data_IF_902663448238
#
_entry.id   IF_902663448238
#
_cell.length_a   1.000
_cell.length_b   1.000
_cell.length_c   1.000
_cell.angle_alpha   90.00
_cell.angle_beta   90.00
_cell.angle_gamma   90.00
#
_symmetry.space_group_name_H-M   'P 1'
#
loop_
_entity.id
_entity.type
_entity.pdbx_description
1 polymer ?
#
# COMPACT_ATOMS: atom_id res chain seq x y z
N UNK A 1 -22.24 -12.16 -19.62
CA UNK A 1 -21.07 -12.89 -18.89
C UNK A 1 -19.93 -11.78 -18.95
N UNK A 2 -18.82 -11.49 -17.66
CA UNK A 2 -17.88 -10.97 -17.65
C UNK A 2 -16.94 -12.02 -18.10
N UNK A 3 -16.20 -11.43 -19.74
CA UNK A 3 -15.22 -12.13 -20.59
C UNK A 3 -13.96 -12.64 -19.69
N UNK A 4 -13.64 -13.67 -19.63
CA UNK A 4 -12.62 -14.38 -18.81
C UNK A 4 -11.15 -13.27 -18.77
N UNK A 5 -11.50 -12.03 -20.12
CA UNK A 5 -10.27 -11.60 -20.42
C UNK A 5 -10.15 -10.32 -19.69
N UNK A 6 -11.88 -9.57 -19.41
CA UNK A 6 -12.34 -8.29 -18.57
C UNK A 6 -11.63 -8.94 -16.94
N UNK A 7 -11.62 -10.14 -16.89
CA UNK A 7 -11.40 -10.71 -15.43
C UNK A 7 -10.04 -10.43 -15.03
N UNK A 8 -9.01 -10.85 -15.89
CA UNK A 8 -7.39 -10.90 -15.98
C UNK A 8 -7.68 -9.70 -15.72
N UNK A 9 -7.87 -8.83 -16.95
CA UNK A 9 -7.61 -7.15 -17.21
C UNK A 9 -7.89 -6.44 -15.59
N UNK A 10 -8.78 -6.81 -15.21
CA UNK A 10 -9.07 -6.12 -13.79
C UNK A 10 -8.63 -6.80 -13.02
N UNK A 11 -7.73 -7.79 -12.93
CA UNK A 11 -7.04 -8.20 -11.56
C UNK A 11 -5.82 -7.60 -11.89
N UNK A 12 -4.98 -7.41 -13.02
CA UNK A 12 -3.85 -6.61 -13.45
C UNK A 12 -3.98 -5.50 -13.01
N UNK A 13 -5.07 -4.51 -13.72
CA UNK A 13 -5.42 -3.22 -13.13
C UNK A 13 -5.36 -2.82 -11.41
N UNK A 14 -6.02 -3.62 -10.91
CA UNK A 14 -5.89 -3.82 -9.24
C UNK A 14 -4.74 -4.07 -8.42
N UNK A 15 -3.89 -4.91 -9.37
CA UNK A 15 -2.27 -4.77 -9.29
C UNK A 15 -1.67 -3.84 -9.35
N UNK A 16 -1.85 -3.50 -10.16
CA UNK A 16 -1.57 -2.16 -10.44
C UNK A 16 -1.39 -0.93 -9.87
N UNK A 17 -2.90 -0.51 -9.16
CA UNK A 17 -3.29 0.37 -8.19
C UNK A 17 -2.73 -0.27 -6.89
N UNK A 18 -2.58 -1.20 -6.59
CA UNK A 18 -1.51 -1.03 -5.62
C UNK A 18 -0.28 -1.18 -5.40
N UNK A 19 0.25 -1.30 -6.54
CA UNK A 19 1.92 -1.30 -7.06
C UNK A 19 2.23 0.34 -7.14
N UNK A 20 1.63 1.06 -7.96
CA UNK A 20 1.96 2.67 -7.83
C UNK A 20 1.19 3.14 -6.51
N UNK A 21 0.88 2.93 -5.78
CA UNK A 21 -0.15 3.18 -4.57
C UNK A 21 0.93 3.01 -3.41
N UNK A 22 1.77 1.75 -3.04
CA UNK A 22 2.65 1.58 -2.23
C UNK A 22 4.22 2.31 -3.07
N UNK A 23 4.38 2.56 -4.26
CA UNK A 23 5.82 3.29 -4.59
C UNK A 23 5.26 4.59 -4.47
N UNK A 24 4.28 4.98 -4.58
CA UNK A 24 4.40 6.23 -4.09
C UNK A 24 4.27 6.95 -2.08
N UNK A 25 3.84 6.30 -1.83
CA UNK A 25 3.92 5.72 -0.20
C UNK A 25 5.24 5.75 0.06
N UNK A 26 5.94 4.43 -0.09
CA UNK A 26 7.32 4.62 0.10
C UNK A 26 8.28 5.53 -0.19
N UNK A 27 8.13 6.93 -1.64
CA UNK A 27 8.58 7.51 -1.76
C UNK A 27 8.65 8.68 -1.27
N UNK A 28 7.24 8.89 -0.94
CA UNK A 28 6.67 10.28 -0.03
C UNK A 28 7.00 9.90 1.57
N UNK A 29 7.18 8.53 2.23
CA UNK A 29 7.64 8.50 3.48
C UNK A 29 9.13 8.77 4.01
N UNK A 30 9.92 8.20 2.48
CA UNK A 30 11.42 8.69 2.40
C UNK A 30 11.56 10.20 2.43
N UNK A 31 11.01 10.73 1.37
CA UNK A 31 10.83 12.18 1.60
C UNK A 31 10.44 12.95 2.89
N UNK A 32 9.37 12.59 3.82
CA UNK A 32 8.73 13.17 4.43
C UNK A 32 9.77 13.21 5.81
N UNK A 33 10.42 11.50 5.93
CA UNK A 33 11.58 11.59 6.92
C UNK A 33 13.08 12.11 6.68
N UNK A 34 13.17 11.82 5.23
CA UNK A 34 14.61 12.31 4.81
C UNK A 34 15.41 11.32 5.03
N UNK A 35 15.19 9.74 5.46
CA UNK A 35 15.89 8.61 4.99
C UNK A 35 14.90 7.95 3.80
N UNK A 36 15.76 7.12 3.27
CA UNK A 36 15.29 5.89 2.29
C UNK A 36 15.04 4.85 3.05
N UNK A 37 13.22 4.37 2.90
CA UNK A 37 12.67 3.02 3.40
C UNK A 37 13.01 2.11 1.88
N UNK A 38 13.26 2.35 1.29
CA UNK A 38 13.85 1.14 -0.07
C UNK A 38 14.95 0.42 0.49
N UNK A 39 14.52 -1.11 0.56
CA UNK A 39 15.82 -1.81 1.10
C UNK A 39 17.06 -1.63 -0.07
N UNK A 40 17.84 -1.12 0.10
CA UNK A 40 19.04 -0.77 -1.04
C UNK A 40 20.57 -1.48 -0.43
N UNK A 41 21.38 -1.59 -1.18
CA UNK A 41 23.20 -1.89 -0.98
C UNK A 41 23.25 -3.48 -0.75
N UNK A 42 24.34 -3.94 -0.38
CA UNK A 42 25.04 -5.04 -0.29
C UNK A 42 24.07 -5.63 1.47
N UNK A 43 23.84 -4.96 2.23
CA UNK A 43 23.11 -5.16 3.35
C UNK A 43 21.81 -5.52 3.01
N UNK A 44 21.15 -5.39 1.47
CA UNK A 44 19.48 -5.68 1.85
C UNK A 44 19.40 -7.15 1.51
N UNK A 45 18.67 -7.84 2.07
CA UNK A 45 18.66 -9.37 2.48
C UNK A 45 17.94 -9.74 0.74
N UNK A 46 18.50 -10.41 0.66
CA UNK A 46 18.95 -11.26 -0.67
C UNK A 46 16.87 -11.65 -0.89
N UNK A 47 16.67 -11.09 -1.82
CA UNK A 47 14.69 -11.05 -2.60
C UNK A 47 14.27 -10.39 -1.62
N UNK A 48 14.47 -9.04 -0.30
CA UNK A 48 13.49 -8.37 0.22
C UNK A 48 12.53 -7.65 -0.35
N UNK A 49 12.92 -7.00 -1.88
CA UNK A 49 12.36 -6.31 -2.33
C UNK A 49 11.13 -7.00 -3.13
N UNK A 50 11.76 -8.59 -3.53
CA UNK A 50 10.55 -9.01 -3.63
C UNK A 50 9.46 -9.86 -2.81
N UNK A 51 10.02 -10.70 -1.61
CA UNK A 51 9.29 -10.95 -0.72
C UNK A 51 8.80 -10.87 0.89
N UNK A 52 9.73 -9.04 0.81
CA UNK A 52 8.25 -7.89 1.67
C UNK A 52 7.81 -7.38 0.79
N UNK A 53 7.54 -6.64 -0.58
CA UNK A 53 6.63 -6.89 -1.05
C UNK A 53 5.21 -7.53 -1.37
N UNK A 54 5.86 -8.36 -1.95
CA UNK A 54 5.07 -10.06 -2.06
C UNK A 54 4.36 -9.93 -0.74
N UNK A 55 4.91 -10.38 0.16
CA UNK A 55 4.29 -10.64 1.63
C UNK A 55 3.99 -9.80 2.67
N UNK A 56 4.24 -8.16 2.63
CA UNK A 56 3.27 -7.52 3.23
C UNK A 56 2.21 -6.83 2.58
N UNK A 57 2.36 -6.57 1.13
CA UNK A 57 1.67 -6.07 0.26
C UNK A 57 0.26 -6.84 0.21
N UNK A 58 1.01 -8.58 -0.23
CA UNK A 58 -0.59 -9.54 -0.16
C UNK A 58 -1.39 -9.84 0.92
N UNK A 59 -0.63 -10.00 2.20
CA UNK A 59 -1.07 -9.90 3.74
C UNK A 59 -2.15 -8.68 4.14
N UNK A 60 -1.66 -7.33 3.43
CA UNK A 60 -2.49 -6.15 3.25
C UNK A 60 -3.87 -6.40 2.30
N UNK A 61 -3.30 -6.66 0.95
CA UNK A 61 -4.20 -7.14 0.31
C UNK A 61 -5.55 -7.83 0.65
N UNK A 62 -5.44 -8.77 1.28
CA UNK A 62 -6.02 -10.29 1.92
C UNK A 62 -6.41 -9.12 2.77
N UNK A 63 -6.17 -8.61 3.75
CA UNK A 63 -6.67 -8.05 4.86
C UNK A 63 -7.87 -7.51 4.18
N UNK A 64 -7.58 -6.32 3.33
CA UNK A 64 -8.18 -5.47 2.40
C UNK A 64 -9.89 -6.02 1.89
N UNK A 65 -9.37 -7.19 0.97
CA UNK A 65 -10.61 -7.84 0.72
C UNK A 65 -11.57 -8.44 1.53
N UNK A 66 -11.00 -9.12 3.06
CA UNK A 66 -11.81 -9.61 3.39
C UNK A 66 -12.27 -8.41 4.95
N UNK A 67 -11.90 -7.67 4.92
CA UNK A 67 -12.69 -6.28 5.37
C UNK A 67 -13.69 -5.97 4.86
N UNK A 68 -13.39 -5.28 3.34
CA UNK A 68 -14.89 -5.55 2.45
C UNK A 68 -15.67 -6.72 2.17
N UNK A 69 -15.65 -7.50 2.24
CA UNK A 69 -16.01 -8.56 2.51
C UNK A 69 -17.47 -8.93 3.48
N UNK A 70 -16.42 -8.61 4.73
CA UNK A 70 -17.12 -8.95 5.93
C UNK A 70 -18.06 -7.85 6.40
N UNK A 71 -18.07 -6.50 5.54
CA UNK A 71 -18.82 -5.63 5.72
C UNK A 71 -19.71 -5.66 4.26
N UNK A 72 -19.87 -5.88 3.53
CA UNK A 72 -20.84 -6.42 2.56
C UNK A 72 -21.42 -7.68 2.90
N UNK A 73 -21.11 -8.69 3.70
CA UNK A 73 -21.90 -9.44 4.65
C UNK A 73 -22.41 -9.05 5.30
N UNK A 74 -22.14 -8.08 6.13
CA UNK A 74 -22.52 -7.65 7.52
C UNK A 74 -23.23 -6.71 7.18
N UNK A 75 -23.66 -6.04 6.15
CA UNK A 75 -24.41 -4.83 5.62
C UNK A 75 -25.61 -5.38 4.80
N UNK A 76 -25.63 -6.93 4.55
CA UNK A 76 -26.64 -7.61 3.87
C UNK A 76 -27.56 -8.17 5.29
N UNK A 77 -26.86 -8.57 6.17
CA UNK A 77 -27.63 -9.39 7.30
C UNK A 77 -28.11 -8.59 8.15
N UNK A 78 -27.80 -6.96 8.18
CA UNK A 78 -28.08 -5.62 9.09
C UNK A 78 -27.46 -5.83 10.14
N UNK A 79 -26.29 -6.95 10.25
CA UNK A 79 -25.47 -7.06 11.55
C UNK A 79 -23.82 -6.26 11.56
N UNK A 80 -24.06 -5.06 12.45
CA UNK A 80 -22.86 -4.41 12.44
C UNK A 80 -21.25 -4.91 13.26
N UNK A 81 -22.20 -6.25 13.96
CA UNK A 81 -20.92 -6.70 14.57
C UNK A 81 -19.72 -7.51 13.41
N UNK A 82 -20.44 -7.86 12.10
CA UNK A 82 -19.34 -8.79 11.19
C UNK A 82 -19.15 -7.65 10.40
N UNK A 83 -19.15 -6.04 10.61
CA UNK A 83 -18.62 -5.14 9.83
C UNK A 83 -17.44 -4.69 10.43
N UNK A 84 -17.60 -4.42 12.02
CA UNK A 84 -16.92 -4.05 12.75
C UNK A 84 -15.88 -4.86 13.01
N UNK A 85 -16.02 -5.97 12.94
CA UNK A 85 -14.60 -7.09 13.31
C UNK A 85 -14.13 -7.16 11.59
N UNK A 86 -14.69 -6.83 10.74
CA UNK A 86 -13.95 -6.44 9.30
C UNK A 86 -12.69 -5.32 9.37
N UNK A 87 -12.88 -4.56 10.03
CA UNK A 87 -12.13 -3.06 10.07
C UNK A 87 -11.51 -3.30 11.17
N UNK A 88 -11.54 -3.98 12.26
CA UNK A 88 -10.93 -4.14 13.35
C UNK A 88 -9.19 -5.34 13.17
N UNK A 89 -10.01 -6.13 12.09
CA UNK A 89 -8.59 -7.35 11.09
C UNK A 89 -7.81 -6.43 10.89
N UNK A 90 -8.44 -5.50 9.71
CA UNK A 90 -7.67 -4.59 9.08
C UNK A 90 -6.80 -3.66 9.72
N UNK A 91 -7.24 -3.19 10.78
CA UNK A 91 -6.59 -2.17 12.46
C UNK A 91 -5.45 -2.94 12.44
N UNK A 92 -5.86 -4.33 12.85
CA UNK A 92 -4.89 -5.09 13.66
C UNK A 92 -3.74 -5.36 12.71
N UNK A 93 -3.87 -5.68 11.26
CA UNK A 93 -3.12 -6.30 10.25
C UNK A 93 -2.06 -4.71 9.55
N UNK A 94 -2.99 -4.30 9.86
CA UNK A 94 -2.72 -2.84 8.98
C UNK A 94 -1.26 -2.07 10.18
N UNK A 95 -1.61 -2.40 11.43
CA UNK A 95 -0.98 -1.28 12.13
C UNK A 95 0.82 -2.63 12.24
N UNK A 96 0.44 -3.91 12.72
CA UNK A 96 1.31 -4.89 12.61
C UNK A 96 2.12 -4.96 11.53
N UNK A 97 1.90 -4.67 10.06
CA UNK A 97 2.82 -4.78 9.16
C UNK A 97 4.52 -3.50 9.29
N UNK A 98 3.73 -2.14 9.18
CA UNK A 98 4.62 -0.95 9.56
C UNK A 98 5.16 -0.82 10.38
N UNK A 99 4.51 -1.59 11.74
CA UNK A 99 5.17 -1.52 13.03
C UNK A 99 6.34 -2.78 13.17
N UNK A 100 6.00 -3.97 12.51
CA UNK A 100 7.12 -5.45 12.17
C UNK A 100 8.92 -4.98 11.28
N UNK A 101 8.10 -4.00 10.27
CA UNK A 101 9.13 -3.55 8.79
C UNK A 101 9.92 -2.34 9.35
N UNK A 102 9.33 -1.18 10.17
CA UNK A 102 9.79 -0.31 10.30
C UNK A 102 10.23 0.64 11.54
N UNK A 103 9.79 -0.12 12.18
CA UNK A 103 10.19 0.69 13.40
C UNK A 103 11.65 0.66 13.88
N UNK A 104 12.61 -0.75 13.67
CA UNK A 104 13.86 -0.46 13.97
C UNK A 104 14.37 0.28 12.96
N UNK A 105 14.28 0.48 11.63
CA UNK A 105 14.77 1.94 10.76
C UNK A 105 14.31 2.90 11.01
N UNK A 106 13.08 3.44 11.93
CA UNK A 106 12.61 4.51 12.27
C UNK A 106 13.28 4.79 13.59
N UNK A 107 13.65 3.84 14.24
CA UNK A 107 14.25 4.11 15.45
C UNK A 107 16.27 4.26 15.34
N UNK A 108 16.29 3.73 14.22
CA UNK A 108 18.28 3.65 14.13
C UNK A 108 18.10 4.89 13.29
N UNK A 109 17.30 5.69 12.57
CA UNK A 109 17.37 7.17 12.16
C UNK A 109 16.62 7.92 13.18
N UNK A 110 16.59 8.33 14.33
CA UNK A 110 16.11 9.17 15.33
C UNK A 110 14.89 9.27 15.48
N UNK A 111 14.30 8.74 14.61
CA UNK A 111 12.24 9.39 14.42
C UNK A 111 11.46 8.09 15.60
N UNK A 112 12.49 7.18 16.48
CA UNK A 112 11.11 6.61 17.40
C UNK A 112 10.04 7.33 17.55
N UNK A 113 9.77 8.40 18.25
CA UNK A 113 8.98 9.18 18.28
C UNK A 113 7.72 9.34 17.84
N UNK A 114 8.10 9.23 16.25
CA UNK A 114 6.77 9.20 15.40
C UNK A 114 6.31 7.66 14.96
N UNK A 115 6.81 6.91 15.44
CA UNK A 115 6.00 5.20 15.48
C UNK A 115 4.65 5.98 15.30
N UNK A 116 3.95 5.91 16.67
CA UNK A 116 2.14 5.96 16.29
C UNK A 116 1.66 6.94 14.94
N UNK A 117 2.05 8.19 14.59
CA UNK A 117 1.89 8.76 13.69
C UNK A 117 1.92 8.14 12.11
N UNK A 118 3.29 7.81 12.22
CA UNK A 118 3.67 6.68 10.85
C UNK A 118 3.05 5.84 10.90
N UNK A 119 2.59 4.47 11.61
CA UNK A 119 1.58 3.43 11.61
C UNK A 119 0.24 3.77 11.22
N UNK A 120 -0.15 5.00 12.14
CA UNK A 120 -1.43 5.24 11.78
C UNK A 120 -1.64 6.09 10.06
N UNK A 121 -0.76 6.68 9.99
CA UNK A 121 -0.77 7.20 8.30
C UNK A 121 -0.54 6.46 7.43
N UNK A 122 0.68 5.44 7.02
CA UNK A 122 0.55 3.91 6.43
C UNK A 122 -0.69 3.30 6.46
N UNK A 123 -1.03 2.62 7.67
CA UNK A 123 -2.60 1.99 7.86
C UNK A 123 -3.66 2.80 7.14
N UNK A 124 -3.74 4.11 6.92
CA UNK A 124 -4.96 5.09 6.27
C UNK A 124 -4.86 5.17 5.30
N UNK A 125 -3.54 5.60 4.82
CA UNK A 125 -2.95 5.25 2.94
C UNK A 125 -3.47 4.07 2.72
N UNK A 126 -2.95 2.44 2.84
CA UNK A 126 -3.29 1.35 2.32
C UNK A 126 -4.58 1.28 2.29
N UNK A 127 -5.24 1.95 3.62
CA UNK A 127 -6.93 0.96 3.46
C UNK A 127 -7.69 2.38 2.33
N UNK A 128 -7.10 3.08 2.10
CA UNK A 128 -7.74 4.49 0.79
C UNK A 128 -7.13 3.46 -0.72
N UNK A 129 -6.32 3.11 -0.62
CA UNK A 129 -5.77 2.55 -1.78
C UNK A 129 -6.65 1.10 -2.20
N UNK A 130 -6.80 0.60 -0.73
CA UNK A 130 -7.62 -1.07 -0.91
C UNK A 130 -9.31 -0.48 -1.36
N UNK A 131 -9.87 0.87 -0.71
CA UNK A 131 -10.88 1.28 -0.94
C UNK A 131 -11.10 2.05 -2.84
N UNK A 132 -9.71 2.91 -2.58
CA UNK A 132 -10.24 3.12 -4.25
C UNK A 132 -9.83 1.77 -5.32
N UNK A 133 -9.22 0.87 -4.95
CA UNK A 133 -9.16 -0.21 -5.77
C UNK A 133 -10.22 -1.42 -5.67
N UNK A 134 -11.03 -1.36 -4.80
CA UNK A 134 -12.35 -2.31 -4.62
C UNK A 134 -13.63 -1.55 -4.48
N UNK A 135 -13.49 -0.11 -4.41
CA UNK A 135 -15.11 0.73 -4.35
C UNK A 135 -15.15 1.66 -5.08
N UNK A 136 -13.77 2.39 -5.66
CA UNK A 136 -14.27 3.60 -6.00
C UNK A 136 -13.90 3.33 -7.75
N UNK A 137 -12.76 2.65 -8.19
CA UNK A 137 -12.29 2.23 -9.24
C UNK A 137 -13.33 0.66 -9.56
N UNK A 138 -14.42 0.74 -9.62
CA UNK A 138 -15.94 -0.55 -9.91
C UNK A 138 -15.15 -0.93 -11.49
N UNK A 139 -15.17 -0.56 -12.31
CA UNK A 139 -15.20 -0.39 -13.61
C UNK A 139 -13.55 -0.42 -14.12
N UNK A 140 -13.12 -1.08 -15.66
CA UNK A 140 -12.32 -1.15 -15.74
C UNK A 140 -11.28 -0.26 -16.40
N UNK A 141 -11.93 0.83 -17.03
CA UNK A 141 -11.92 2.28 -17.46
C UNK A 141 -11.34 3.25 -15.68
N UNK A 142 -12.42 2.89 -15.26
CA UNK A 142 -11.48 4.08 -13.62
C UNK A 142 -10.09 3.60 -12.96
N UNK A 143 -10.38 2.08 -13.03
CA UNK A 143 -9.25 1.17 -13.01
C UNK A 143 -8.31 1.95 -13.39
N UNK A 144 -7.82 1.75 -15.18
CA UNK A 144 -7.11 2.10 -15.88
C UNK A 144 -6.53 3.72 -15.62
N UNK A 145 -7.98 4.35 -15.59
CA UNK A 145 -7.24 5.83 -15.55
C UNK A 145 -6.60 6.19 -13.53
N UNK A 146 -7.29 5.44 -12.71
CA UNK A 146 -6.51 5.53 -11.37
C UNK A 146 -4.90 4.57 -11.69
N UNK A 147 -4.51 3.98 -12.46
CA UNK A 147 -3.06 3.13 -12.57
C UNK A 147 -2.38 4.34 -13.32
N UNK A 148 -3.04 5.01 -14.63
CA UNK A 148 -2.27 6.22 -15.20
C UNK A 148 -2.15 7.27 -14.55
N UNK A 149 -2.91 7.58 -13.35
CA UNK A 149 -2.99 8.62 -12.68
C UNK A 149 -1.49 8.45 -11.59
N UNK A 150 -1.73 7.57 -10.73
CA UNK A 150 -1.14 6.78 -9.90
C UNK A 150 0.41 6.69 -10.46
N UNK A 151 0.45 6.12 -11.40
CA UNK A 151 2.16 6.02 -12.48
C UNK A 151 2.46 7.89 -12.91
N UNK A 152 1.72 8.44 -13.58
CA UNK A 152 2.29 9.94 -13.10
C UNK A 152 2.68 10.64 -12.04
N UNK A 153 1.48 10.09 -10.85
CA UNK A 153 2.32 10.57 -9.58
C UNK A 153 3.51 10.18 -9.20
N UNK A 154 3.96 9.01 -9.55
CA UNK A 154 4.97 7.99 -8.60
C UNK A 154 6.14 8.79 -9.97
N UNK A 155 5.79 9.11 -10.55
CA UNK A 155 7.39 9.71 -11.83
C UNK A 155 7.51 11.30 -11.39
N UNK A 156 6.32 11.91 -10.94
CA UNK A 156 6.29 13.25 -10.19
C UNK A 156 7.65 13.23 -8.81
N UNK A 157 6.68 12.41 -7.68
CA UNK A 157 7.46 11.64 -6.88
C UNK A 157 8.54 11.20 -6.73
N UNK A 158 8.41 10.42 -7.89
CA UNK A 158 10.13 9.86 -8.30
C UNK A 158 11.52 11.01 -8.29
N UNK A 159 11.00 11.53 -9.43
CA UNK A 159 12.08 12.06 -10.87
C UNK A 159 11.94 13.60 -9.43
N UNK A 160 11.24 14.49 -9.16
CA UNK A 160 10.83 15.56 -8.79
C UNK A 160 11.38 16.21 -7.76
N UNK A 161 11.42 14.87 -6.44
CA UNK A 161 11.29 15.03 -5.39
C UNK A 161 12.18 14.36 -4.23
N UNK A 162 11.79 13.08 -4.93
CA UNK A 162 12.97 11.84 -4.15
C UNK A 162 14.17 12.09 -4.23
N UNK A 163 14.42 11.64 -5.81
CA UNK A 163 15.74 11.75 -6.47
C UNK A 163 16.84 12.36 -6.43
N UNK A 164 16.16 14.09 -6.34
CA UNK A 164 17.28 14.71 -6.18
C UNK A 164 17.71 15.07 -4.15
N UNK A 165 17.07 14.57 -3.75
CA UNK A 165 17.17 14.03 -2.29
C UNK A 165 18.07 12.70 -2.14
N UNK A 166 17.33 11.80 -3.05
CA UNK A 166 19.05 10.34 -2.26
C UNK A 166 19.17 10.02 -4.35
N UNK A 167 19.93 11.08 -4.72
CA UNK A 167 20.88 10.94 -6.02
C UNK A 167 20.97 9.37 -6.02
N UNK A 168 21.40 8.14 -5.62
CA UNK A 168 22.15 7.01 -5.65
C UNK A 168 20.76 5.89 -6.15
N UNK A 169 19.52 6.59 -6.40
CA UNK A 169 18.28 5.45 -5.87
C UNK A 169 17.42 6.28 -7.66
N UNK A 170 18.26 7.57 -8.29
CA UNK A 170 17.72 7.96 -9.51
C UNK A 170 16.91 7.09 -10.63
N UNK A 171 17.44 5.88 -10.73
CA UNK A 171 16.83 4.71 -11.64
C UNK A 171 16.54 3.90 -10.71
N UNK A 172 15.61 3.64 -9.27
CA UNK A 172 14.49 2.53 -9.14
C UNK A 172 13.71 2.77 -8.51
#
# INVERSE_FOLDING_TARGET
MVDTQDKVLSICLVLGIFYFGFMNLDRMLSIIYGFNFQPYGEYAPKGFTYWGHLGNGSLAAIALFLTFKLEEVGSKRGNRFIQYSGYAIYAFIGAFIPYMNDTEHLTKNGAANTLLPYILGNDIYVFAMGWLAYRAADSIKKKTYTVAFLGFAFLINHFLFFAPRFPEFYWS
#
